data_IF_675561846694
#
_entry.id   IF_675561846694
#
_cell.length_a   1.000
_cell.length_b   1.000
_cell.length_c   1.000
_cell.angle_alpha   90.00
_cell.angle_beta   90.00
_cell.angle_gamma   90.00
#
_symmetry.space_group_name_H-M   'P 1'
#
loop_
_entity.id
_entity.type
_entity.pdbx_description
1 polymer ?
#
# COMPACT_ATOMS: atom_id res chain seq x y z
N UNK A 1 19.85 -16.36 4.59
CA UNK A 1 18.26 -16.02 4.70
C UNK A 1 18.19 -14.82 3.99
N UNK A 2 17.13 -15.26 3.15
CA UNK A 2 16.47 -13.81 2.30
C UNK A 2 14.91 -13.21 3.11
N UNK A 3 15.30 -12.12 3.45
CA UNK A 3 14.40 -11.22 3.90
C UNK A 3 12.96 -11.86 3.58
N UNK A 4 11.74 -11.97 4.40
CA UNK A 4 10.85 -12.03 4.08
C UNK A 4 9.81 -11.26 2.46
N UNK A 5 10.31 -11.71 1.43
CA UNK A 5 9.40 -11.07 0.71
C UNK A 5 8.39 -10.33 0.93
N UNK A 6 8.69 -8.85 1.07
CA UNK A 6 7.33 -7.77 1.16
C UNK A 6 6.36 -7.98 0.10
N UNK A 7 5.12 -8.25 -0.50
CA UNK A 7 4.00 -8.56 -1.08
C UNK A 7 3.24 -7.46 -1.98
N UNK A 8 4.11 -6.24 -2.14
CA UNK A 8 3.46 -5.07 -1.79
C UNK A 8 4.90 -4.27 -3.57
N UNK A 9 3.44 -3.75 -4.39
CA UNK A 9 4.25 -3.11 -5.60
C UNK A 9 3.13 -1.68 -5.85
N UNK A 10 4.16 -0.70 -6.10
CA UNK A 10 3.55 0.30 -6.12
C UNK A 10 4.02 0.98 -7.36
N UNK A 11 2.89 1.93 -8.14
CA UNK A 11 3.22 3.07 -9.33
C UNK A 11 2.60 4.66 -8.46
N UNK A 12 3.50 5.31 -8.39
CA UNK A 12 3.56 6.43 -7.67
C UNK A 12 3.56 8.03 -8.53
N UNK A 13 2.85 8.59 -9.07
CA UNK A 13 2.56 9.70 -9.99
C UNK A 13 2.15 10.58 -9.07
N UNK A 14 3.05 11.61 -9.27
CA UNK A 14 3.36 13.03 -8.75
C UNK A 14 3.55 14.04 -9.90
N UNK A 15 2.73 15.32 -10.38
CA UNK A 15 2.64 16.41 -11.44
C UNK A 15 2.78 17.44 -10.70
N UNK A 16 3.52 18.41 -10.51
CA UNK A 16 3.28 19.58 -10.12
C UNK A 16 3.66 20.84 -11.26
N UNK A 17 4.59 20.47 -11.87
CA UNK A 17 4.61 21.25 -13.93
C UNK A 17 4.10 20.09 -14.85
N UNK A 18 2.77 21.28 -15.81
CA UNK A 18 2.69 20.90 -16.92
C UNK A 18 3.22 21.24 -18.23
N UNK A 19 3.81 20.95 -19.43
CA UNK A 19 4.24 21.15 -20.66
C UNK A 19 3.40 22.02 -21.00
N UNK A 20 2.13 21.92 -20.97
CA UNK A 20 1.43 23.19 -21.54
C UNK A 20 1.07 24.30 -20.94
N UNK A 21 1.58 25.58 -21.59
CA UNK A 21 1.10 27.09 -20.54
C UNK A 21 -0.37 26.98 -20.50
N UNK A 22 -1.05 26.59 -21.16
CA UNK A 22 -2.55 26.67 -20.87
C UNK A 22 -3.16 26.25 -19.01
N UNK A 23 -2.24 25.24 -18.88
CA UNK A 23 -2.57 24.49 -17.74
C UNK A 23 -1.35 25.08 -16.56
N UNK A 24 -2.32 25.74 -15.24
CA UNK A 24 -1.30 26.32 -14.48
C UNK A 24 -0.70 25.47 -13.52
N UNK A 25 0.81 25.61 -13.03
CA UNK A 25 1.64 24.39 -12.24
C UNK A 25 0.60 24.44 -10.59
N UNK A 26 0.93 23.13 -9.99
CA UNK A 26 1.04 23.21 -8.66
C UNK A 26 2.04 23.06 -7.87
N UNK A 27 2.36 23.43 -6.77
CA UNK A 27 3.46 23.27 -5.98
C UNK A 27 3.30 21.83 -4.63
N UNK A 28 2.60 20.77 -5.14
CA UNK A 28 2.98 20.00 -3.87
C UNK A 28 2.55 18.43 -3.87
N UNK A 29 2.40 18.26 -5.59
CA UNK A 29 2.35 17.26 -6.13
C UNK A 29 3.23 15.93 -6.09
N UNK A 30 4.73 16.67 -6.23
CA UNK A 30 5.69 16.02 -6.42
C UNK A 30 6.08 15.66 -4.91
N UNK A 31 6.08 16.59 -3.97
CA UNK A 31 6.34 15.98 -2.29
C UNK A 31 5.27 14.86 -1.56
N UNK A 32 4.19 15.45 -2.29
CA UNK A 32 3.35 14.13 -2.10
C UNK A 32 3.71 12.98 -2.60
N UNK A 33 3.30 12.76 -3.83
CA UNK A 33 4.20 11.52 -4.32
C UNK A 33 5.68 10.90 -3.64
N UNK A 34 6.08 11.50 -3.63
CA UNK A 34 7.51 11.03 -2.46
C UNK A 34 7.27 10.90 -0.97
N UNK A 35 6.48 11.76 -0.57
CA UNK A 35 6.01 11.17 1.14
C UNK A 35 5.18 9.61 1.18
N UNK A 36 4.11 9.60 0.08
CA UNK A 36 3.91 8.17 -0.31
C UNK A 36 4.93 7.38 -0.79
N UNK A 37 5.77 7.38 -1.30
CA UNK A 37 6.88 6.64 -1.52
C UNK A 37 7.70 6.36 -0.18
N UNK A 38 7.97 7.04 0.22
CA UNK A 38 8.78 7.00 1.92
C UNK A 38 7.65 6.13 2.44
N UNK A 39 6.38 6.42 2.95
CA UNK A 39 5.81 5.26 3.79
C UNK A 39 5.74 3.91 2.83
N UNK A 40 5.69 3.63 1.82
CA UNK A 40 6.04 2.65 1.48
C UNK A 40 7.45 2.28 1.56
N UNK A 41 8.38 2.67 1.41
CA UNK A 41 9.49 2.02 1.68
C UNK A 41 10.17 1.78 3.00
N UNK A 42 9.57 2.96 3.94
CA UNK A 42 10.12 3.02 5.38
C UNK A 42 9.09 2.54 6.64
N UNK A 43 7.58 2.48 6.55
CA UNK A 43 6.56 2.18 7.40
C UNK A 43 6.61 0.77 7.02
N UNK A 44 5.70 0.81 5.61
CA UNK A 44 5.72 -1.01 5.13
C UNK A 44 6.82 -1.85 4.34
N UNK A 45 7.91 -1.66 4.15
CA UNK A 45 8.81 -2.12 4.32
C UNK A 45 9.40 -2.34 2.60
N UNK A 46 8.80 -1.69 2.09
CA UNK A 46 8.20 -2.02 0.09
C UNK A 46 9.94 -2.04 -0.05
N UNK A 47 10.61 -2.90 -0.91
CA UNK A 47 11.73 -2.55 -1.75
C UNK A 47 11.65 -1.48 -2.49
N UNK A 48 12.85 -0.77 -2.75
CA UNK A 48 13.12 0.28 -4.03
C UNK A 48 12.36 -0.19 -4.97
N UNK A 49 12.89 -1.61 -5.73
CA UNK A 49 12.69 -2.17 -7.09
C UNK A 49 11.07 -2.28 -7.33
N UNK A 50 9.98 -2.52 -6.12
CA UNK A 50 9.22 -2.36 -6.35
C UNK A 50 7.92 -1.65 -6.28
N UNK A 51 8.41 -0.47 -6.06
CA UNK A 51 8.06 0.82 -6.31
C UNK A 51 8.85 1.74 -7.57
N UNK A 52 7.71 1.93 -8.42
CA UNK A 52 7.84 2.70 -9.72
C UNK A 52 7.29 4.08 -9.76
N UNK A 53 8.24 5.24 -9.94
CA UNK A 53 7.97 6.56 -9.32
C UNK A 53 8.13 7.55 -10.55
N UNK A 54 7.07 7.99 -10.95
CA UNK A 54 7.33 8.98 -12.05
C UNK A 54 6.86 10.64 -11.76
N UNK A 55 7.46 11.63 -11.58
CA UNK A 55 7.79 13.02 -11.53
C UNK A 55 7.79 13.44 -12.10
N UNK A 56 6.61 15.04 -12.38
CA UNK A 56 6.61 15.83 -13.70
C UNK A 56 6.70 15.38 -14.79
N UNK A 57 7.92 15.95 -15.61
CA UNK A 57 8.42 15.66 -17.35
C UNK A 57 8.66 14.22 -17.36
N UNK A 58 8.77 13.14 -16.21
CA UNK A 58 8.82 11.81 -16.72
C UNK A 58 7.19 11.29 -16.41
N UNK A 59 6.44 11.91 -16.03
CA UNK A 59 4.66 11.96 -15.62
C UNK A 59 3.84 12.05 -17.26
N UNK A 60 4.43 11.82 -18.35
CA UNK A 60 3.79 11.47 -19.36
C UNK A 60 2.85 11.12 -19.72
N UNK A 61 1.60 11.23 -20.36
CA UNK A 61 0.74 10.15 -20.77
C UNK A 61 1.40 8.38 -20.98
N UNK A 62 2.01 8.40 -22.01
CA UNK A 62 2.62 7.47 -22.87
C UNK A 62 4.11 6.84 -21.59
N UNK A 63 4.55 7.71 -20.86
CA UNK A 63 5.08 7.18 -19.51
C UNK A 63 4.75 6.39 -18.74
N UNK A 64 3.33 6.95 -18.05
CA UNK A 64 2.21 6.28 -16.99
C UNK A 64 1.52 4.81 -17.59
N UNK A 65 1.21 5.19 -18.83
CA UNK A 65 0.87 3.50 -19.53
C UNK A 65 1.77 3.04 -19.81
N UNK A 66 3.30 3.04 -20.02
CA UNK A 66 4.17 2.07 -19.84
C UNK A 66 4.53 1.56 -18.99
N UNK A 67 5.07 2.33 -17.84
CA UNK A 67 4.76 1.76 -16.74
C UNK A 67 3.78 1.09 -16.01
N UNK A 68 2.51 1.63 -16.55
CA UNK A 68 1.70 0.65 -15.72
C UNK A 68 1.96 -0.90 -16.70
N UNK A 69 2.18 -1.22 -17.62
CA UNK A 69 1.81 -2.04 -18.32
C UNK A 69 2.75 -3.22 -17.69
N UNK A 70 4.74 -2.56 -17.66
CA UNK A 70 6.01 -3.15 -17.46
C UNK A 70 5.57 -3.68 -16.20
N UNK A 71 5.18 -2.13 -14.87
CA UNK A 71 5.60 -2.34 -13.94
C UNK A 71 4.82 -3.09 -12.96
N UNK A 72 3.56 -3.40 -13.31
CA UNK A 72 2.13 -3.64 -12.80
C UNK A 72 1.94 -5.36 -13.43
N UNK A 73 1.44 -4.79 -14.86
CA UNK A 73 0.51 -5.77 -15.40
C UNK A 73 1.39 -7.23 -16.12
N UNK A 74 2.56 -6.82 -16.82
CA UNK A 74 3.47 -8.10 -17.28
C UNK A 74 4.61 -8.32 -16.33
N UNK A 75 4.87 -7.67 -14.73
CA UNK A 75 5.73 -7.91 -13.94
C UNK A 75 5.69 -9.49 -13.00
N UNK A 76 6.38 -10.13 -13.74
CA UNK A 76 6.71 -11.96 -12.85
C UNK A 76 6.90 -11.65 -11.77
N UNK A 77 7.04 -11.01 -11.37
CA UNK A 77 7.73 -10.75 -9.76
C UNK A 77 6.21 -10.69 -8.87
N UNK A 78 5.10 -10.29 -9.34
CA UNK A 78 3.79 -10.23 -8.72
C UNK A 78 3.24 -11.25 -9.06
N UNK A 79 2.85 -11.43 -8.02
CA UNK A 79 1.50 -13.18 -8.17
C UNK A 79 0.27 -12.37 -8.04
N UNK A 80 -0.44 -13.57 -8.05
CA UNK A 80 -2.20 -12.98 -7.56
C UNK A 80 -2.26 -13.00 -6.38
N UNK A 81 -2.93 -11.64 -5.81
CA UNK A 81 -3.11 -11.46 -4.43
C UNK A 81 -2.32 -10.73 -4.04
N UNK A 82 -1.11 -10.22 -4.43
CA UNK A 82 -0.01 -9.67 -4.15
C UNK A 82 -0.88 -8.16 -3.79
N UNK A 83 -0.88 -7.13 -3.18
CA UNK A 83 -1.11 -5.87 -3.00
C UNK A 83 -0.33 -5.06 -3.98
N UNK A 84 -1.11 -4.03 -4.68
CA UNK A 84 -0.76 -3.02 -5.52
C UNK A 84 -0.92 -1.72 -5.46
N UNK A 85 -0.15 -1.04 -5.55
CA UNK A 85 -0.74 0.38 -4.76
C UNK A 85 -0.54 1.35 -6.03
N UNK A 86 -1.57 2.02 -6.75
CA UNK A 86 -1.02 3.19 -7.93
C UNK A 86 -2.00 4.49 -6.93
N UNK A 87 -0.68 5.61 -6.68
CA UNK A 87 -1.12 6.46 -6.33
C UNK A 87 -0.85 7.89 -7.33
N UNK A 88 -2.05 8.76 -7.45
CA UNK A 88 -1.61 9.61 -8.10
C UNK A 88 -1.91 11.10 -7.60
N UNK A 89 -1.12 12.16 -8.00
CA UNK A 89 -1.21 13.46 -7.21
C UNK A 89 -1.51 14.38 -8.53
N UNK A 90 -2.34 15.76 -9.10
CA UNK A 90 -1.93 15.94 -9.58
C UNK A 90 -3.22 16.73 -10.08
N UNK A 91 -3.70 17.70 -11.45
CA UNK A 91 -4.98 18.30 -11.41
C UNK A 91 -5.80 16.79 -12.14
N UNK A 92 -6.73 17.14 -12.01
CA UNK A 92 -8.07 16.34 -12.59
C UNK A 92 -8.53 17.19 -13.66
N UNK A 93 -9.31 17.42 -14.72
CA UNK A 93 -9.82 17.73 -15.64
C UNK A 93 -11.28 17.25 -15.88
N UNK A 94 -11.79 17.94 -16.93
CA UNK A 94 -13.70 16.93 -17.53
C UNK A 94 -12.91 17.45 -19.02
N UNK A 95 -13.08 16.43 -19.47
CA UNK A 95 -13.37 16.91 -21.70
C UNK A 95 -15.16 16.42 -22.07
N UNK A 96 -15.16 17.01 -23.22
CA UNK A 96 -16.09 16.81 -23.99
C UNK A 96 -16.57 15.44 -24.14
N UNK A 97 -17.68 14.56 -23.73
CA UNK A 97 -17.34 13.04 -24.16
C UNK A 97 -17.96 12.89 -25.33
N UNK A 98 -17.11 12.18 -26.32
CA UNK A 98 -17.85 11.93 -27.28
C UNK A 98 -19.13 10.61 -27.64
N UNK A 99 -19.27 11.23 -28.84
CA UNK A 99 -20.90 10.19 -28.88
C UNK A 99 -20.91 8.62 -28.39
N UNK A 100 -21.60 7.99 -27.71
CA UNK A 100 -21.51 6.45 -27.50
C UNK A 100 -20.47 6.49 -26.34
N UNK A 101 -20.19 7.67 -25.59
CA UNK A 101 -19.09 7.10 -23.95
C UNK A 101 -20.04 6.70 -23.08
N UNK A 102 -21.22 7.15 -23.02
CA UNK A 102 -21.80 6.20 -21.82
C UNK A 102 -23.04 5.90 -22.26
N UNK A 103 -23.47 4.53 -21.27
CA UNK A 103 -24.65 3.88 -22.01
C UNK A 103 -26.10 4.47 -21.33
N UNK A 104 -26.70 4.57 -22.54
CA UNK A 104 -28.14 5.50 -22.87
C UNK A 104 -28.23 6.45 -21.76
N UNK A 105 -27.67 7.57 -21.85
CA UNK A 105 -28.14 8.57 -20.72
C UNK A 105 -27.46 9.94 -21.66
N UNK A 106 -28.08 10.34 -22.09
CA UNK A 106 -27.91 12.00 -22.43
C UNK A 106 -26.42 12.40 -23.32
N UNK A 107 -27.03 13.03 -24.53
CA UNK A 107 -26.58 13.92 -25.60
C UNK A 107 -25.68 15.09 -25.11
N UNK A 108 -24.32 14.86 -24.37
CA UNK A 108 -23.72 16.10 -23.93
C UNK A 108 -22.95 16.12 -22.06
N UNK A 109 -22.88 14.87 -21.70
CA UNK A 109 -22.13 14.25 -20.67
C UNK A 109 -20.20 14.88 -20.88
N UNK A 110 -19.70 14.77 -19.89
CA UNK A 110 -18.52 15.02 -19.44
C UNK A 110 -17.97 13.66 -18.78
N UNK A 111 -16.41 13.64 -19.88
CA UNK A 111 -15.70 12.52 -19.14
C UNK A 111 -14.47 13.24 -18.34
N UNK A 112 -14.21 12.40 -17.28
CA UNK A 112 -13.15 13.05 -16.33
C UNK A 112 -11.90 11.96 -16.53
N UNK A 113 -10.77 13.35 -16.35
CA UNK A 113 -9.59 13.08 -16.78
C UNK A 113 -8.34 13.18 -15.50
N UNK A 114 -7.53 12.65 -15.46
CA UNK A 114 -6.63 12.32 -14.97
C UNK A 114 -5.35 13.49 -15.55
N UNK A 115 -4.91 14.48 -15.70
CA UNK A 115 -4.12 15.68 -16.36
C UNK A 115 -2.38 14.72 -16.08
N UNK A 116 -1.67 13.80 -17.36
CA UNK A 116 -0.55 14.10 -17.16
C UNK A 116 0.11 14.99 -17.17
N UNK A 117 1.52 14.67 -17.49
CA UNK A 117 2.14 16.31 -17.53
C UNK A 117 2.22 16.63 -19.00
N UNK A 118 2.05 16.16 -20.41
CA UNK A 118 1.90 16.06 -21.62
C UNK A 118 -0.02 16.72 -21.66
N UNK A 119 -0.67 17.17 -20.55
CA UNK A 119 -2.12 17.17 -21.17
C UNK A 119 -1.74 18.75 -21.28
N UNK A 120 -3.24 18.69 -22.62
CA UNK A 120 -3.45 19.77 -23.39
C UNK A 120 -1.94 19.78 -24.63
N UNK A 121 -1.25 19.42 -24.10
CA UNK A 121 0.13 19.50 -25.42
C UNK A 121 0.21 18.81 -26.64
N UNK A 122 -0.40 19.53 -27.61
CA UNK A 122 -0.73 18.91 -29.01
C UNK A 122 -1.53 17.64 -28.47
N UNK A 123 -2.72 18.20 -28.33
CA UNK A 123 -4.37 16.88 -28.33
C UNK A 123 -3.69 15.68 -26.89
N UNK A 124 -2.78 16.11 -26.50
CA UNK A 124 -2.80 14.80 -25.52
C UNK A 124 -3.80 14.78 -24.05
N UNK A 125 -4.96 14.16 -24.10
CA UNK A 125 -6.27 14.26 -23.44
C UNK A 125 -5.74 13.27 -21.92
N UNK A 126 -4.83 12.99 -21.76
CA UNK A 126 -4.23 12.66 -20.10
C UNK A 126 -4.85 11.11 -20.10
N UNK A 127 -5.29 10.64 -18.75
CA UNK A 127 -5.95 9.50 -18.86
C UNK A 127 -7.74 9.30 -18.06
N UNK A 128 -8.10 8.86 -19.43
CA UNK A 128 -9.99 9.20 -18.85
C UNK A 128 -10.33 7.94 -18.14
N UNK A 129 -11.32 8.24 -17.28
CA UNK A 129 -12.25 7.64 -16.71
C UNK A 129 -12.48 5.95 -17.29
N UNK A 130 -12.77 6.04 -18.32
CA UNK A 130 -12.81 4.95 -19.25
C UNK A 130 -11.55 3.91 -19.41
N UNK A 131 -10.45 4.99 -19.84
CA UNK A 131 -9.15 4.24 -20.03
C UNK A 131 -8.30 3.47 -19.00
N UNK A 132 -8.40 4.42 -17.31
CA UNK A 132 -8.14 3.78 -16.20
C UNK A 132 -9.03 2.71 -15.51
N UNK A 133 -10.28 2.81 -15.99
CA UNK A 133 -11.16 1.14 -15.58
C UNK A 133 -10.80 0.03 -16.49
N UNK A 134 -10.39 0.40 -17.80
CA UNK A 134 -9.84 -0.67 -18.62
C UNK A 134 -8.42 -1.19 -18.03
N UNK A 135 -8.12 -0.35 -17.85
CA UNK A 135 -6.23 -0.49 -17.72
C UNK A 135 -6.37 -1.27 -15.74
N UNK A 136 -7.38 -0.50 -15.19
CA UNK A 136 -7.82 -1.92 -13.58
C UNK A 136 -8.00 -3.11 -13.81
N UNK A 137 -8.88 -2.85 -14.70
CA UNK A 137 -9.64 -4.46 -15.21
C UNK A 137 -8.25 -5.44 -15.78
N UNK A 138 -7.80 -4.71 -16.64
CA UNK A 138 -6.61 -5.73 -17.00
C UNK A 138 -5.59 -6.09 -16.11
N UNK A 139 -5.25 -5.05 -15.01
CA UNK A 139 -4.79 -5.40 -13.78
C UNK A 139 -5.17 -6.49 -13.43
N UNK A 140 -6.45 -6.29 -12.81
CA UNK A 140 -6.92 -7.31 -11.69
C UNK A 140 -7.23 -8.64 -12.54
N UNK A 141 -7.42 -8.79 -13.54
CA UNK A 141 -7.50 -10.05 -14.21
C UNK A 141 -6.49 -10.84 -14.52
N UNK A 142 -5.28 -9.76 -14.53
CA UNK A 142 -3.77 -10.52 -14.17
C UNK A 142 -3.39 -10.75 -13.16
N UNK A 143 -3.59 -9.84 -11.89
CA UNK A 143 -2.59 -9.81 -10.59
C UNK A 143 -4.02 -9.64 -9.25
N UNK A 144 -5.23 -10.24 -9.81
CA UNK A 144 -5.91 -9.96 -8.60
C UNK A 144 -6.56 -8.83 -8.02
N UNK A 145 -7.34 -8.61 -7.25
CA UNK A 145 -8.69 -7.41 -6.70
C UNK A 145 -7.92 -6.83 -5.37
N UNK A 146 -6.59 -7.25 -5.08
CA UNK A 146 -5.81 -6.51 -4.13
C UNK A 146 -5.03 -5.12 -4.56
N UNK A 147 -5.71 -4.26 -5.28
CA UNK A 147 -5.56 -3.20 -5.85
C UNK A 147 -6.38 -1.80 -5.09
N UNK A 148 -5.22 -0.96 -4.32
CA UNK A 148 -5.69 0.44 -4.28
C UNK A 148 -5.40 1.33 -4.66
N UNK A 149 -6.35 2.31 -5.60
CA UNK A 149 -6.01 3.19 -6.39
C UNK A 149 -6.19 4.84 -5.39
N UNK A 150 -4.90 5.81 -4.86
CA UNK A 150 -5.27 6.68 -4.32
C UNK A 150 -5.40 7.93 -5.77
N UNK A 151 -5.75 8.57 -5.38
CA UNK A 151 -6.48 9.88 -6.37
C UNK A 151 -6.41 10.53 -5.55
N UNK A 152 -5.45 11.88 -5.17
CA UNK A 152 -5.59 12.98 -4.64
C UNK A 152 -5.35 14.16 -5.97
N UNK A 153 -6.70 14.51 -6.54
CA UNK A 153 -7.50 14.94 -7.90
C UNK A 153 -8.89 15.69 -7.53
N UNK A 154 -9.50 16.08 -8.27
CA UNK A 154 -10.86 16.60 -7.94
C UNK A 154 -11.28 17.12 -9.49
N UNK A 155 -12.46 16.96 -9.96
CA UNK A 155 -13.34 16.66 -10.89
C UNK A 155 -14.50 17.60 -11.02
N UNK A 156 -14.49 18.50 -11.92
CA UNK A 156 -15.64 19.53 -12.09
C UNK A 156 -16.34 20.43 -11.06
N UNK A 157 -14.89 20.88 -10.18
CA UNK A 157 -15.43 21.54 -9.17
C UNK A 157 -16.34 22.58 -9.31
N UNK A 158 -17.34 22.94 -8.41
CA UNK A 158 -18.13 24.63 -8.45
C UNK A 158 -17.21 25.54 -8.62
N UNK A 159 -17.69 26.48 -9.71
CA UNK A 159 -16.57 27.83 -10.06
C UNK A 159 -17.32 28.93 -9.29
N UNK A 160 -17.47 28.88 -8.16
CA UNK A 160 -18.20 29.90 -7.37
C UNK A 160 -16.76 31.13 -6.93
N UNK A 161 -16.92 32.43 -7.17
CA UNK A 161 -15.97 33.42 -6.95
C UNK A 161 -14.90 33.23 -5.76
N UNK A 162 -14.85 32.71 -4.72
CA UNK A 162 -13.85 31.59 -4.09
C UNK A 162 -13.20 30.83 -4.41
N UNK A 163 -13.92 29.60 -5.81
CA UNK A 163 -13.33 28.87 -6.14
C UNK A 163 -12.42 29.36 -7.45
N UNK A 164 -12.68 30.34 -7.94
CA UNK A 164 -11.86 31.00 -9.04
C UNK A 164 -10.32 31.69 -8.86
N UNK A 165 -10.52 31.88 -7.21
CA UNK A 165 -9.45 32.94 -6.72
C UNK A 165 -8.40 32.36 -5.90
N UNK A 166 -9.10 30.97 -5.17
CA UNK A 166 -8.21 29.67 -5.17
C UNK A 166 -7.63 28.72 -5.95
N UNK A 167 -8.33 28.61 -7.45
CA UNK A 167 -8.07 27.71 -8.52
C UNK A 167 -6.34 27.63 -8.46
N UNK A 168 -5.43 28.44 -8.23
CA UNK A 168 -3.78 27.57 -8.32
C UNK A 168 -3.83 26.79 -7.13
N UNK A 169 -4.47 26.57 -6.13
CA UNK A 169 -4.43 25.83 -5.00
C UNK A 169 -5.39 24.83 -5.44
N UNK A 170 -6.25 24.49 -6.44
CA UNK A 170 -7.09 23.28 -6.52
C UNK A 170 -6.48 22.56 -7.40
N UNK A 171 -6.56 20.97 -6.73
CA UNK A 171 -6.17 20.11 -7.94
C UNK A 171 -6.89 19.90 -9.28
N UNK A 172 -7.34 20.50 -9.83
CA UNK A 172 -8.33 20.67 -11.41
C UNK A 172 -7.52 21.87 -12.19
N UNK A 173 -8.01 21.54 -13.27
CA UNK A 173 -7.89 22.41 -14.56
C UNK A 173 -8.99 22.70 -15.65
N UNK A 174 -9.37 23.16 -16.18
CA UNK A 174 -10.34 23.11 -17.57
C UNK A 174 -9.65 22.84 -18.87
N UNK A 175 -10.28 22.14 -19.62
CA UNK A 175 -9.79 21.47 -20.47
C UNK A 175 -10.11 21.88 -22.08
N UNK A 176 -11.00 23.07 -22.17
CA UNK A 176 -12.06 23.85 -23.07
C UNK A 176 -11.82 23.95 -24.33
N UNK A 177 -9.82 24.12 -24.16
CA UNK A 177 -9.76 24.86 -24.61
C UNK A 177 -8.47 24.13 -25.89
N UNK A 178 -8.19 22.80 -24.83
CA UNK A 178 -6.75 22.16 -25.14
C UNK A 178 -7.05 20.30 -25.26
N UNK A 179 -8.20 20.03 -25.22
CA UNK A 179 -8.30 18.39 -25.00
C UNK A 179 -10.04 18.47 -26.01
N UNK A 180 -10.18 18.22 -27.08
CA UNK A 180 -11.11 17.84 -28.26
C UNK A 180 -11.80 16.29 -27.71
N UNK A 181 -13.33 16.08 -27.94
CA UNK A 181 -13.41 14.76 -28.06
C UNK A 181 -12.93 13.62 -29.01
N UNK A 182 -12.43 13.99 -30.28
CA UNK A 182 -11.15 13.14 -30.78
C UNK A 182 -10.23 13.10 -30.38
N UNK A 183 -9.80 13.74 -29.49
CA UNK A 183 -8.40 13.78 -28.77
C UNK A 183 -8.64 12.54 -27.65
N UNK A 184 -9.87 12.77 -26.99
CA UNK A 184 -10.06 11.79 -25.95
C UNK A 184 -10.31 10.31 -26.71
N UNK A 185 -10.81 10.54 -27.90
CA UNK A 185 -10.95 8.95 -28.23
C UNK A 185 -9.78 8.55 -29.05
N UNK A 186 -8.71 9.23 -29.48
CA UNK A 186 -7.73 8.67 -30.07
C UNK A 186 -6.58 8.20 -28.72
N UNK A 187 -6.58 8.83 -27.84
CA UNK A 187 -5.96 9.01 -25.95
C UNK A 187 -6.37 7.85 -25.40
N UNK A 188 -7.55 7.02 -26.13
CA UNK A 188 -8.15 6.23 -25.28
C UNK A 188 -7.32 4.70 -24.76
N UNK A 189 -7.02 3.66 -23.71
CA UNK A 189 -6.57 3.07 -23.83
C UNK A 189 -6.84 1.75 -24.69
N UNK A 190 -5.55 0.66 -25.47
CA UNK A 190 -6.29 0.16 -26.74
C UNK A 190 -7.65 -0.73 -25.79
N UNK A 191 -7.43 -1.75 -24.81
CA UNK A 191 -8.49 -2.38 -24.23
C UNK A 191 -9.93 -1.64 -23.96
N UNK A 192 -10.11 0.06 -23.88
CA UNK A 192 -11.03 0.83 -23.88
C UNK A 192 -12.10 0.48 -24.90
N UNK A 193 -11.37 1.09 -25.93
CA UNK A 193 -11.89 0.74 -27.34
C UNK A 193 -12.96 -0.60 -27.58
N UNK A 194 -12.41 -1.53 -26.68
CA UNK A 194 -13.32 -3.00 -27.32
C UNK A 194 -14.42 -2.86 -26.30
N UNK A 195 -14.24 -2.22 -25.10
CA UNK A 195 -15.39 -2.41 -23.87
C UNK A 195 -16.67 -1.33 -24.56
N UNK A 196 -17.45 -1.95 -24.30
CA UNK A 196 -19.27 -1.59 -24.24
C UNK A 196 -18.87 -0.17 -23.21
N UNK A 197 -19.63 0.77 -23.69
CA UNK A 197 -20.19 2.04 -22.99
C UNK A 197 -20.26 1.27 -21.36
N UNK A 198 -19.24 1.91 -20.57
CA UNK A 198 -19.63 1.59 -18.91
C UNK A 198 -20.75 1.74 -18.47
N UNK A 199 -21.29 1.15 -17.23
CA UNK A 199 -22.61 2.10 -16.52
C UNK A 199 -21.80 2.59 -15.65
N UNK A 200 -21.84 3.85 -15.45
CA UNK A 200 -21.64 4.91 -14.83
C UNK A 200 -20.62 5.88 -15.32
N UNK A 201 -20.14 7.47 -14.90
CA UNK A 201 -19.47 7.94 -15.94
C UNK A 201 -18.77 8.44 -14.25
N UNK A 202 -17.29 8.81 -15.08
CA UNK A 202 -16.20 9.00 -13.81
C UNK A 202 -15.98 8.44 -13.09
N UNK A 203 -15.10 8.98 -11.92
CA UNK A 203 -14.15 7.89 -11.41
C UNK A 203 -15.24 7.11 -10.05
N UNK A 204 -16.04 8.07 -9.74
CA UNK A 204 -16.82 7.53 -8.12
C UNK A 204 -17.41 7.23 -8.70
N UNK A 205 -18.59 7.05 -9.80
CA UNK A 205 -19.62 6.38 -10.01
C UNK A 205 -19.35 4.93 -10.84
N UNK A 206 -18.55 4.40 -10.51
CA UNK A 206 -18.59 3.16 -11.20
C UNK A 206 -19.00 1.84 -10.85
N UNK A 207 -19.96 1.03 -11.37
CA UNK A 207 -20.74 0.29 -10.44
C UNK A 207 -19.62 -1.34 -9.80
N UNK A 208 -19.31 -1.27 -9.02
CA UNK A 208 -18.59 -2.83 -8.51
C UNK A 208 -17.44 -3.09 -8.97
N UNK A 209 -16.36 -2.02 -8.82
CA UNK A 209 -14.86 -1.90 -9.39
C UNK A 209 -14.22 -3.22 -8.64
N UNK A 210 -13.27 -4.06 -9.51
CA UNK A 210 -12.58 -4.80 -8.38
C UNK A 210 -11.46 -4.44 -7.81
N UNK A 211 -11.65 -3.25 -7.75
CA UNK A 211 -10.23 -2.88 -6.94
C UNK A 211 -11.01 -1.81 -5.72
N UNK A 212 -9.92 -0.68 -4.96
CA UNK A 212 -10.64 0.19 -4.30
C UNK A 212 -10.26 1.59 -4.51
N UNK A 213 -10.79 1.88 -4.89
CA UNK A 213 -10.34 3.33 -4.97
C UNK A 213 -10.84 4.23 -3.84
N UNK A 214 -9.55 5.07 -3.26
CA UNK A 214 -9.60 6.13 -2.48
C UNK A 214 -9.40 7.74 -3.06
N UNK A 215 -10.73 7.94 -3.29
CA UNK A 215 -10.57 9.23 -3.73
C UNK A 215 -10.34 10.51 -2.58
N UNK A 216 -9.95 11.65 -3.21
CA UNK A 216 -9.51 13.27 -2.46
C UNK A 216 -10.94 13.56 -1.89
N UNK A 217 -12.13 13.85 -3.22
CA UNK A 217 -13.06 13.77 -3.44
C UNK A 217 -14.18 13.12 -4.35
N UNK A 218 -15.33 13.84 -4.89
CA UNK A 218 -16.58 13.35 -5.60
C UNK A 218 -16.17 14.07 -6.55
N UNK A 219 -17.08 13.96 -7.83
CA UNK A 219 -17.14 14.74 -8.89
C UNK A 219 -17.87 15.97 -8.35
N UNK A 220 -18.08 17.19 -8.74
CA UNK A 220 -18.04 18.28 -8.23
C UNK A 220 -17.64 19.09 -7.37
N UNK A 221 -17.30 18.38 -6.43
CA UNK A 221 -16.35 18.58 -5.30
C UNK A 221 -14.89 18.82 -5.44
N UNK A 222 -14.03 19.39 -4.37
CA UNK A 222 -12.65 20.05 -4.28
C UNK A 222 -11.13 18.62 -3.59
N UNK A 223 -10.20 18.93 -4.35
CA UNK A 223 -8.88 18.34 -3.50
C UNK A 223 -8.12 19.31 -3.96
N UNK A 224 -7.86 19.75 -2.77
CA UNK A 224 -6.32 21.14 -2.16
C UNK A 224 -5.29 20.91 -2.27
N UNK A 225 -4.10 21.56 -2.43
CA UNK A 225 -3.43 21.72 -1.72
C UNK A 225 -2.77 22.93 -0.59
N UNK A 226 -2.02 22.45 -0.03
CA UNK A 226 -1.27 23.84 0.92
C UNK A 226 -0.04 23.48 1.18
N UNK A 227 0.53 24.35 2.18
CA UNK A 227 1.75 24.04 1.85
C UNK A 227 2.97 23.25 2.49
N UNK A 228 2.44 21.98 2.98
CA UNK A 228 2.54 21.07 3.25
C UNK A 228 2.28 19.64 2.42
N UNK A 229 1.37 19.67 1.50
CA UNK A 229 0.84 18.86 0.29
C UNK A 229 -0.49 18.59 0.29
N UNK A 230 -1.19 17.87 -0.37
CA UNK A 230 -2.56 17.59 -0.83
C UNK A 230 -3.13 17.43 0.87
N UNK A 231 -4.25 18.02 1.01
CA UNK A 231 -5.15 17.71 2.50
C UNK A 231 -5.57 16.62 2.42
N UNK A 232 -5.71 15.71 1.46
CA UNK A 232 -6.20 14.40 1.47
C UNK A 232 -5.09 13.41 1.52
N UNK A 233 -3.57 13.39 0.84
CA UNK A 233 -2.40 12.77 0.94
C UNK A 233 -2.22 12.67 2.44
N UNK A 234 -2.08 13.82 3.03
CA UNK A 234 -1.95 14.30 4.41
C UNK A 234 -2.07 13.27 5.53
N UNK A 235 -3.98 13.66 5.39
CA UNK A 235 -4.48 12.79 6.44
C UNK A 235 -4.43 11.71 6.07
N UNK A 236 -4.68 11.10 4.96
CA UNK A 236 -4.33 9.32 4.43
C UNK A 236 -2.87 8.88 5.44
N UNK A 237 -1.69 9.57 5.07
CA UNK A 237 -0.48 9.22 5.93
C UNK A 237 -0.28 9.38 7.15
N UNK A 238 -1.16 10.33 7.61
CA UNK A 238 -1.30 10.28 9.31
C UNK A 238 -1.93 9.31 9.82
N UNK A 239 -3.26 9.30 9.05
CA UNK A 239 -4.28 8.29 9.30
C UNK A 239 -3.60 6.60 9.59
N UNK A 240 -2.76 6.48 8.48
CA UNK A 240 -1.80 4.90 8.07
C UNK A 240 -0.41 5.07 9.63
N UNK A 241 -0.43 5.70 9.83
CA UNK A 241 0.58 5.62 10.82
C UNK A 241 -0.32 5.71 12.36
N UNK A 242 -1.52 6.08 12.31
CA UNK A 242 -1.91 5.95 13.83
C UNK A 242 -3.20 4.69 13.80
N UNK A 243 -3.08 4.33 13.16
CA UNK A 243 -3.97 2.97 12.66
C UNK A 243 -3.27 1.29 12.47
N UNK A 244 -3.82 0.59 13.08
CA UNK A 244 -3.09 -1.11 12.83
C UNK A 244 -3.86 -1.10 11.86
N UNK A 245 -3.18 -1.06 10.49
CA UNK A 245 -3.57 -1.57 9.12
C UNK A 245 -3.85 -2.86 9.10
N UNK A 246 -2.83 -4.10 9.71
CA UNK A 246 -3.54 -5.25 9.33
C UNK A 246 -4.67 -5.65 9.67
N UNK A 247 -5.75 -5.19 10.53
CA UNK A 247 -6.94 -5.51 11.10
C UNK A 247 -7.91 -4.18 10.60
N UNK A 248 -7.30 -2.98 10.23
CA UNK A 248 -8.49 -1.66 10.01
C UNK A 248 -8.74 -2.24 8.64
N UNK A 249 -10.50 -1.86 8.16
CA UNK A 249 -10.86 -2.03 7.16
C UNK A 249 -10.65 -0.62 6.09
N UNK A 250 -10.58 -0.55 5.17
CA UNK A 250 -10.82 1.11 4.46
C UNK A 250 -12.02 1.77 4.53
N UNK A 251 -13.01 1.06 4.80
CA UNK A 251 -14.00 1.92 5.50
C UNK A 251 -13.74 2.50 7.08
N UNK A 252 -13.39 1.57 7.83
CA UNK A 252 -12.52 2.55 9.05
C UNK A 252 -11.81 3.56 8.90
N UNK A 253 -10.61 3.06 8.06
CA UNK A 253 -9.70 4.18 7.66
C UNK A 253 -10.19 5.76 7.16
N UNK A 254 -11.41 5.54 6.31
CA UNK A 254 -12.08 6.80 5.91
C UNK A 254 -12.29 7.30 6.96
N UNK A 255 -13.21 7.00 7.84
CA UNK A 255 -13.98 7.45 9.51
C UNK A 255 -13.04 8.02 9.91
N UNK A 256 -11.68 7.73 10.40
CA UNK A 256 -10.48 8.41 11.05
C UNK A 256 -9.62 9.51 10.22
N UNK A 257 -10.10 9.50 8.74
CA UNK A 257 -9.71 10.49 7.48
C UNK A 257 -10.29 11.89 7.64
N UNK A 258 -11.71 11.92 8.05
CA UNK A 258 -12.79 12.76 7.47
C UNK A 258 -12.72 13.86 8.67
N UNK A 259 -12.44 13.58 9.83
CA UNK A 259 -12.37 14.59 10.93
C UNK A 259 -10.63 15.23 10.85
N UNK A 260 -9.87 14.87 10.41
CA UNK A 260 -8.71 15.58 9.78
C UNK A 260 -8.60 16.57 8.62
N UNK A 261 -9.61 16.07 7.54
CA UNK A 261 -9.63 17.21 6.28
C UNK A 261 -10.82 18.33 6.92
N UNK A 262 -11.73 17.54 8.01
CA UNK A 262 -13.02 18.75 7.48
C UNK A 262 -14.16 18.71 7.07
N UNK A 263 -14.79 20.15 6.68
CA UNK A 263 -15.36 20.07 5.92
C UNK A 263 -14.69 20.72 4.62
N UNK A 264 -13.92 21.00 4.59
CA UNK A 264 -12.92 21.34 3.06
C UNK A 264 -12.71 20.25 2.04
N UNK A 265 -12.97 19.47 1.99
CA UNK A 265 -13.06 18.53 1.39
C UNK A 265 -13.63 17.14 1.48
N UNK A 266 -14.62 16.16 0.82
CA UNK A 266 -14.96 14.85 0.99
C UNK A 266 -14.24 13.68 0.44
N UNK A 267 -13.83 13.32 1.09
CA UNK A 267 -13.07 12.03 0.33
C UNK A 267 -14.16 10.65 0.83
N UNK A 268 -13.84 10.22 -1.00
CA UNK A 268 -14.95 8.98 -0.79
C UNK A 268 -13.95 7.68 -1.20
N UNK A 269 -14.67 6.37 -0.54
CA UNK A 269 -14.08 5.72 -1.42
C UNK A 269 -15.10 4.60 -1.73
N UNK A 270 -14.21 3.66 -2.91
CA UNK A 270 -15.80 3.61 -3.79
C UNK A 270 -14.82 1.49 -4.33
N UNK A 271 -15.67 0.53 -4.12
CA UNK A 271 -14.88 -0.98 -4.52
C UNK A 271 -15.69 -1.66 -3.88
N UNK A 272 -15.83 -3.09 -4.00
CA UNK A 272 -16.34 -4.30 -3.93
C UNK A 272 -15.83 -4.56 -2.51
N UNK A 273 -14.49 -4.56 -2.09
CA UNK A 273 -13.09 -4.72 -1.38
C UNK A 273 -13.34 -3.29 -0.14
N UNK A 274 -14.03 -2.92 -0.18
CA UNK A 274 -13.81 -1.49 1.05
C UNK A 274 -14.11 -1.90 2.72
N UNK A 275 -14.81 -3.19 2.68
CA UNK A 275 -14.48 -3.95 4.16
C UNK A 275 -13.94 -4.45 4.24
N UNK A 276 -13.09 -4.91 3.43
CA UNK A 276 -11.51 -6.18 3.69
C UNK A 276 -10.58 -4.97 4.40
N UNK A 277 -9.70 -5.58 5.23
CA UNK A 277 -8.57 -5.11 5.60
C UNK A 277 -7.45 -4.40 4.70
N UNK A 278 -7.11 -2.88 5.00
CA UNK A 278 -6.21 -2.31 4.02
C UNK A 278 -5.04 -3.25 3.87
N UNK A 279 -5.35 -3.26 2.29
CA UNK A 279 -4.15 -4.43 1.77
C UNK A 279 -4.24 -5.73 1.76
N UNK A 280 -5.33 -6.20 2.21
CA UNK A 280 -5.81 -7.48 2.46
C UNK A 280 -4.85 -7.98 3.31
N UNK A 281 -4.32 -7.07 4.55
CA UNK A 281 -3.22 -7.32 5.35
C UNK A 281 -1.92 -7.90 4.63
N UNK A 282 -1.86 -8.05 3.60
CA UNK A 282 -0.86 -9.00 2.82
C UNK A 282 0.84 -8.20 3.60
N UNK A 283 1.28 -7.21 4.03
CA UNK A 283 2.04 -6.26 4.08
C UNK A 283 2.66 -6.89 4.73
N UNK A 284 1.58 -6.94 6.11
CA UNK A 284 1.95 -7.36 7.30
C UNK A 284 1.90 -8.42 8.28
N UNK A 285 3.17 -9.40 8.25
CA UNK A 285 3.82 -10.44 8.33
C UNK A 285 3.88 -10.76 10.31
N UNK A 286 3.65 -11.49 10.94
CA UNK A 286 3.74 -12.00 12.24
C UNK A 286 5.04 -11.60 12.47
N UNK A 287 5.52 -11.09 13.57
CA UNK A 287 6.85 -10.93 13.81
C UNK A 287 7.10 -11.72 15.36
N UNK A 288 8.00 -12.94 15.03
CA UNK A 288 8.47 -13.85 15.87
C UNK A 288 9.22 -13.43 17.27
N UNK A 289 9.64 -12.06 17.01
CA UNK A 289 10.23 -10.85 18.72
C UNK A 289 9.29 -11.13 19.64
N UNK A 290 7.89 -10.91 19.35
CA UNK A 290 6.83 -11.03 20.13
C UNK A 290 6.11 -12.34 20.26
N UNK A 291 5.36 -12.49 21.73
CA UNK A 291 5.41 -13.84 22.58
C UNK A 291 4.12 -13.92 23.08
N UNK A 292 3.24 -14.38 23.31
CA UNK A 292 1.87 -14.64 23.85
C UNK A 292 2.14 -14.30 25.12
N UNK A 293 1.04 -13.38 25.89
CA UNK A 293 1.17 -12.62 27.11
C UNK A 293 -0.55 -13.16 27.56
N UNK A 294 -0.93 -13.43 28.64
CA UNK A 294 -2.00 -13.25 28.97
C UNK A 294 -2.57 -13.34 30.44
N UNK A 295 -3.64 -12.51 30.98
CA UNK A 295 -3.51 -12.38 32.29
C UNK A 295 -4.18 -13.61 32.65
N UNK A 296 -3.83 -13.36 34.39
CA UNK A 296 -4.25 -14.70 34.85
C UNK A 296 -4.68 -14.18 36.04
N UNK A 297 -5.84 -14.94 36.81
CA UNK A 297 -6.87 -14.51 38.03
C UNK A 297 -7.27 -13.14 37.80
N UNK A 298 -6.61 -12.15 37.97
CA UNK A 298 -6.46 -10.62 38.03
C UNK A 298 -6.22 -10.07 36.34
N UNK A 299 -6.38 -8.62 36.55
CA UNK A 299 -5.70 -7.83 34.51
C UNK A 299 -4.40 -7.49 35.16
N UNK A 300 -4.09 -7.40 36.38
CA UNK A 300 -2.25 -7.20 36.05
C UNK A 300 -1.33 -8.29 36.03
N UNK A 301 -1.83 -9.65 36.74
CA UNK A 301 -0.65 -11.01 36.50
C UNK A 301 -0.67 -11.44 35.28
N UNK A 302 0.35 -10.93 34.61
CA UNK A 302 0.18 -12.40 33.00
C UNK A 302 1.07 -13.40 33.46
N UNK A 303 0.96 -14.45 32.55
CA UNK A 303 1.45 -15.36 32.06
C UNK A 303 2.22 -15.48 30.75
N UNK A 304 3.40 -14.81 30.30
CA UNK A 304 4.29 -14.35 29.14
C UNK A 304 4.91 -16.35 28.65
N UNK A 305 4.66 -16.49 27.53
CA UNK A 305 5.12 -17.29 26.45
C UNK A 305 6.71 -17.44 26.48
N UNK A 306 7.53 -17.02 27.67
CA UNK A 306 8.52 -17.18 27.66
C UNK A 306 9.04 -17.26 28.79
N UNK A 307 10.30 -18.21 29.00
CA UNK A 307 11.09 -18.95 30.42
C UNK A 307 12.73 -18.81 30.56
N UNK A 308 12.83 -20.06 31.69
CA UNK A 308 14.22 -20.17 31.41
C UNK A 308 15.27 -20.58 29.96
N UNK A 309 14.09 -21.78 29.71
CA UNK A 309 15.08 -22.08 28.20
C UNK A 309 15.98 -20.99 27.26
N UNK A 310 14.87 -19.93 27.61
CA UNK A 310 14.91 -18.55 26.48
C UNK A 310 16.05 -17.54 26.87
N UNK A 311 16.23 -18.05 28.03
CA UNK A 311 17.50 -16.79 29.02
C UNK A 311 16.93 -15.82 29.61
N UNK A 312 15.21 -15.62 30.04
CA UNK A 312 14.49 -15.05 30.74
C UNK A 312 15.00 -15.34 32.72
N UNK A 313 15.00 -14.08 33.15
CA UNK A 313 15.40 -14.11 34.59
C UNK A 313 14.48 -13.88 34.83
N UNK A 314 14.16 -13.47 36.58
CA UNK A 314 13.63 -12.84 37.40
C UNK A 314 13.92 -11.15 37.32
N UNK A 315 13.48 -10.18 36.90
CA UNK A 315 13.63 -8.60 36.78
C UNK A 315 13.43 -8.58 35.43
N UNK A 316 13.35 -9.51 34.20
CA UNK A 316 13.64 -9.38 32.80
C UNK A 316 12.33 -8.54 32.51
N UNK A 317 12.60 -7.65 31.71
CA UNK A 317 10.95 -6.44 31.52
C UNK A 317 10.95 -6.77 29.72
N UNK A 318 9.55 -6.94 30.08
CA UNK A 318 8.74 -7.06 29.16
C UNK A 318 8.14 -5.64 28.52
N UNK A 319 7.77 -4.81 27.64
CA UNK A 319 6.58 -4.06 26.66
C UNK A 319 5.82 -4.94 26.10
N UNK A 320 4.80 -4.78 26.26
CA UNK A 320 3.16 -5.08 26.18
C UNK A 320 2.23 -4.52 24.44
N UNK A 321 1.82 -5.31 24.11
CA UNK A 321 1.75 -5.08 22.69
C UNK A 321 0.03 -5.58 22.53
N UNK A 322 -1.05 -4.68 21.62
CA UNK A 322 -2.27 -5.34 21.48
C UNK A 322 -2.15 -6.71 20.06
N UNK A 323 -0.61 -6.43 19.10
CA UNK A 323 -0.48 -7.71 17.90
C UNK A 323 1.02 -7.58 18.41
N UNK A 324 1.18 -8.51 17.21
CA UNK A 324 2.55 -8.78 16.37
C UNK A 324 2.87 -8.53 15.67
N UNK A 325 2.03 -8.30 14.61
CA UNK A 325 2.61 -7.44 13.02
C UNK A 325 3.11 -6.86 12.94
N UNK A 326 5.01 -7.03 11.50
CA UNK A 326 5.21 -6.43 11.48
C UNK A 326 4.77 -4.95 10.36
N UNK A 327 4.99 -3.69 10.54
CA UNK A 327 4.54 -2.32 9.56
C UNK A 327 3.59 -2.38 9.87
N UNK A 328 2.79 -2.47 11.17
CA UNK A 328 1.26 -2.17 10.99
C UNK A 328 1.77 -1.31 12.75
N UNK A 329 0.49 -0.32 13.25
CA UNK A 329 1.02 0.39 14.12
C UNK A 329 1.07 -0.43 15.94
N UNK A 330 2.19 -0.39 16.21
CA UNK A 330 1.91 -1.25 17.43
C UNK A 330 2.89 -0.61 18.41
N UNK A 331 1.99 0.42 19.57
CA UNK A 331 2.58 0.57 20.61
C UNK A 331 2.58 0.14 21.72
N UNK A 332 3.62 0.04 22.79
CA UNK A 332 3.64 -0.26 23.94
C UNK A 332 2.38 -0.48 24.71
N UNK A 333 1.64 -0.85 25.06
CA UNK A 333 0.39 -0.38 26.18
C UNK A 333 0.67 -0.64 27.79
N UNK A 334 1.63 -1.34 27.93
CA UNK A 334 2.37 -1.64 29.33
C UNK A 334 3.19 -1.90 29.69
N UNK A 335 4.13 -2.48 30.51
CA UNK A 335 5.25 -2.93 30.63
C UNK A 335 5.22 -3.68 31.83
N UNK A 336 6.02 -4.56 32.05
CA UNK A 336 5.60 -6.29 33.01
C UNK A 336 7.59 -6.03 33.32
N UNK A 337 7.52 -6.15 34.27
CA UNK A 337 8.96 -7.12 35.34
C UNK A 337 8.40 -8.79 35.58
N UNK A 338 9.30 -9.47 35.16
CA UNK A 338 9.15 -11.13 35.56
C UNK A 338 9.39 -11.34 37.37
N UNK A 339 8.38 -11.85 37.69
CA UNK A 339 9.13 -12.01 39.40
C UNK A 339 9.15 -14.09 39.11
N UNK A 340 8.20 -14.83 38.86
CA UNK A 340 8.93 -15.78 38.80
C UNK A 340 9.01 -16.57 37.32
N UNK A 341 9.97 -17.65 37.38
CA UNK A 341 10.37 -17.99 35.99
C UNK A 341 10.41 -19.28 35.93
N UNK A 342 9.69 -20.38 34.94
CA UNK A 342 9.61 -21.59 34.53
C UNK A 342 10.14 -22.19 33.20
N UNK A 343 10.33 -23.16 32.94
CA UNK A 343 11.14 -23.85 31.26
C UNK A 343 10.67 -22.65 30.80
N UNK A 344 9.53 -23.01 29.66
CA UNK A 344 9.23 -21.94 29.02
C UNK A 344 8.27 -20.93 28.77
N UNK A 345 7.77 -20.68 30.39
CA UNK A 345 6.96 -19.57 30.50
C UNK A 345 7.40 -18.25 31.48
N UNK A 346 7.25 -17.59 31.92
CA UNK A 346 7.23 -16.68 33.12
C UNK A 346 5.67 -16.20 33.56
N UNK A 347 5.87 -15.88 34.81
CA UNK A 347 4.81 -14.84 35.35
C UNK A 347 5.17 -13.40 35.55
N UNK A 348 4.50 -12.34 35.39
CA UNK A 348 5.15 -10.92 35.84
C UNK A 348 4.12 -10.17 36.11
N UNK A 349 3.68 -9.03 36.96
CA UNK A 349 2.98 -7.88 37.05
C UNK A 349 2.95 -6.99 36.71
N UNK A 350 1.99 -6.29 35.96
CA UNK A 350 1.50 -5.01 35.28
C UNK A 350 1.72 -4.15 36.16
N UNK A 351 1.88 -2.92 35.90
CA UNK A 351 1.61 -1.69 36.82
C UNK A 351 0.20 -0.97 37.02
N UNK A 352 -0.29 -1.45 35.34
CA UNK A 352 -1.91 -1.26 35.16
C UNK A 352 -2.90 -2.10 34.46
N UNK A 353 -4.19 -2.28 34.47
CA UNK A 353 -4.81 -3.39 33.64
C UNK A 353 -4.47 -3.31 32.62
N UNK A 354 -4.45 -4.51 32.17
CA UNK A 354 -4.13 -4.88 30.37
C UNK A 354 -5.40 -5.93 30.12
N UNK A 355 -5.34 -5.87 28.38
CA UNK A 355 -6.21 -6.58 28.03
C UNK A 355 -5.98 -8.12 28.33
N UNK A 356 -7.22 -9.35 28.21
CA UNK A 356 -6.89 -10.61 28.29
C UNK A 356 -6.08 -11.43 27.74
N UNK A 357 -5.44 -11.12 26.42
CA UNK A 357 -4.61 -11.86 25.51
C UNK A 357 -3.97 -10.78 25.44
N UNK A 358 -2.67 -10.41 25.09
CA UNK A 358 -2.01 -9.46 24.49
C UNK A 358 -0.68 -10.31 24.19
N UNK A 359 0.66 -9.58 23.22
CA UNK A 359 1.79 -9.83 22.92
C UNK A 359 2.85 -8.87 23.92
N UNK A 360 3.97 -9.91 24.48
CA UNK A 360 5.13 -9.77 25.14
C UNK A 360 6.37 -9.55 24.33
N UNK A 361 6.96 -8.05 24.41
CA UNK A 361 8.51 -8.20 23.57
C UNK A 361 9.39 -7.47 24.66
N UNK A 362 10.90 -8.84 24.27
CA UNK A 362 11.54 -8.42 25.04
C UNK A 362 12.33 -6.75 25.15
N UNK A 363 12.06 -6.40 26.39
CA UNK A 363 12.48 -4.58 26.13
C UNK A 363 14.34 -4.58 27.04
N UNK A 364 14.08 -5.58 27.83
CA UNK A 364 15.43 -5.17 28.64
C UNK A 364 15.65 -6.77 29.63
N UNK A 365 16.97 -7.36 29.18
CA UNK A 365 17.28 -8.74 29.99
C UNK A 365 17.93 -7.96 31.05
N UNK A 366 17.55 -8.93 32.43
CA UNK A 366 18.17 -9.13 33.78
C UNK A 366 19.34 -9.69 34.17
N UNK A 367 19.84 -10.35 32.98
CA UNK A 367 20.90 -10.88 33.28
C UNK A 367 22.05 -10.22 32.93
N UNK A 368 23.11 -10.44 34.28
CA UNK A 368 23.84 -9.63 34.50
C UNK A 368 24.91 -10.06 33.68
N UNK A 369 25.60 -8.99 32.38
CA UNK A 369 26.67 -9.19 32.13
C UNK A 369 27.13 -10.87 31.25
N UNK A 370 26.43 -11.54 31.47
CA UNK A 370 27.05 -13.26 31.25
C UNK A 370 26.15 -14.27 30.37
N UNK A 371 25.23 -13.54 29.91
CA UNK A 371 24.25 -15.04 28.77
C UNK A 371 24.26 -14.35 27.32
N UNK A 372 25.50 -14.69 26.70
CA UNK A 372 25.06 -14.79 25.36
C UNK A 372 24.39 -16.34 24.50
N UNK A 373 23.03 -15.90 24.84
CA UNK A 373 22.19 -16.56 23.47
C UNK A 373 22.89 -16.53 22.34
N UNK A 374 23.55 -17.60 21.85
CA UNK A 374 23.24 -18.23 20.63
C UNK A 374 22.11 -18.49 20.22
N UNK A 375 21.47 -18.10 19.42
CA UNK A 375 20.25 -18.30 18.72
C UNK A 375 21.19 -19.37 17.27
N UNK A 376 20.85 -20.26 17.83
CA UNK A 376 20.84 -21.74 17.09
C UNK A 376 19.63 -21.68 15.90
N UNK A 377 20.31 -20.25 14.98
CA UNK A 377 18.96 -20.85 13.76
C UNK A 377 19.47 -22.31 13.30
N UNK A 378 18.41 -22.56 13.30
CA UNK A 378 18.16 -24.58 12.88
C UNK A 378 18.86 -24.84 11.71
N UNK A 379 20.15 -25.45 11.87
CA UNK A 379 20.59 -25.99 10.89
C UNK A 379 20.11 -27.68 10.33
N UNK A 380 19.34 -27.89 9.40
CA UNK A 380 19.14 -28.94 8.98
C UNK A 380 20.52 -29.96 8.79
N UNK A 381 20.92 -30.67 9.17
CA UNK A 381 21.66 -31.46 9.14
C UNK A 381 21.38 -32.47 8.33
N UNK A 382 21.77 -32.75 6.77
CA UNK A 382 21.50 -33.68 6.02
C UNK A 382 22.56 -35.41 6.46
N UNK A 383 22.45 -36.18 7.44
CA UNK A 383 23.32 -37.21 7.80
C UNK A 383 23.25 -37.35 5.97
N UNK A 384 24.99 -37.37 5.45
CA UNK A 384 25.40 -38.44 5.03
C UNK A 384 26.81 -39.48 5.75
N UNK A 385 26.55 -40.64 6.33
CA UNK A 385 26.85 -41.59 6.91
C UNK A 385 27.91 -41.69 6.40
N UNK A 386 29.20 -42.44 6.45
CA UNK A 386 30.61 -43.00 6.59
C UNK A 386 31.65 -43.22 5.74
N UNK A 387 32.66 -43.24 5.44
CA UNK A 387 33.75 -43.44 4.66
C UNK A 387 35.33 -43.51 4.90
N UNK A 388 35.72 -44.00 5.34
CA UNK A 388 36.84 -44.13 6.11
C UNK A 388 37.55 -44.93 6.83
N UNK A 389 37.40 -46.65 6.00
CA UNK A 389 39.21 -46.51 5.97
C UNK A 389 39.82 -47.84 7.37
N UNK A 390 39.64 -48.82 6.78
CA UNK A 390 40.11 -50.02 7.45
C UNK A 390 41.02 -50.61 6.33
N UNK A 391 42.30 -50.83 6.31
CA UNK A 391 43.54 -51.13 5.48
C UNK A 391 43.49 -53.14 5.43
N UNK A 392 43.87 -53.83 4.46
CA UNK A 392 45.13 -55.32 4.18
C UNK A 392 44.14 -56.42 4.41
N UNK A 393 44.14 -57.13 3.38
CA UNK A 393 45.07 -58.15 3.41
C UNK A 393 45.00 -59.12 1.91
N UNK A 394 46.00 -59.55 1.68
CA UNK A 394 45.95 -60.21 0.22
C UNK A 394 45.61 -61.65 0.45
N UNK A 395 45.04 -62.27 -0.85
CA UNK A 395 45.22 -63.34 -1.45
C UNK A 395 44.09 -63.61 -2.65
N UNK A 396 44.75 -63.19 -4.11
CA UNK A 396 45.18 -64.32 -5.27
C UNK A 396 43.69 -65.33 -5.41
N UNK A 397 43.11 -65.13 -6.66
CA UNK A 397 43.01 -66.46 -7.45
C UNK A 397 41.95 -66.13 -8.53
N UNK A 398 42.31 -66.61 -9.94
CA UNK A 398 41.57 -66.87 -10.93
C UNK A 398 40.76 -66.33 -11.86
N UNK A 399 40.99 -65.95 -12.68
CA UNK A 399 39.99 -66.25 -14.09
C UNK A 399 39.36 -65.23 -14.59
N UNK A 400 39.91 -65.12 -15.87
CA UNK A 400 39.43 -64.94 -17.35
C UNK A 400 38.75 -65.31 -17.76
N UNK A 401 38.13 -65.54 -19.30
CA UNK A 401 38.02 -64.00 -20.03
C UNK A 401 36.79 -64.44 -20.48
N UNK A 402 36.09 -64.11 -21.41
CA UNK A 402 36.09 -63.82 -22.71
C UNK A 402 34.43 -63.05 -23.44
N UNK A 403 33.99 -62.08 -24.40
CA UNK A 403 35.28 -61.65 -25.81
C UNK A 403 35.08 -59.96 -25.36
#
# INVERSE_FOLDING_TARGET
>A
MEQPTIRVFGLVIGIDKYKSGAVWNLESCVDDAQKVQRWLRKDLKVPKDQICVLLDNHATKHNIEQSFLRHLVHNENIQRGDAIVIFFAGHGSTAAAPTGWFHKTSVGGVAEVLCSYDFGHRGVAGISDRSLQAMLQELSDAKGDNIAVILDSCFAPLQSPSNIRDRRRTRWTPSEKVVTSHDLLDGLWPAARKQTSPRGGGFCNMINPPYTLLAACSTGEKAIEGKDGGKFTLAFLETARETPLHSASYVSLLQHIRPKIGESQKPVFVGLNTMRPVFDAVPFSPDQAYYQAETIHDSKTLRIGLGAVHGVVAGTEFSLHEHNYRGSRNPSIAHVSVTDVYPTWSFGYASHPVPTACWAQIKRWNNGGGFKIRSKRSLSMVRQSSGASFRSVKRSLFHRPTW
#
